data_IF_464870969471
#
_entry.id   IF_464870969471
#
_cell.length_a   1.000
_cell.length_b   1.000
_cell.length_c   1.000
_cell.angle_alpha   90.00
_cell.angle_beta   90.00
_cell.angle_gamma   90.00
#
_symmetry.space_group_name_H-M   'P 1'
#
loop_
_entity.id
_entity.type
_entity.pdbx_description
1 polymer ?
#
# COMPACT_ATOMS: atom_id res chain seq x y z
N UNK A 1 15.53 -5.65 -20.24
CA UNK A 1 16.37 -6.50 -19.91
C UNK A 1 16.46 -7.54 -19.00
N UNK A 2 15.96 -8.28 -19.49
CA UNK A 2 15.73 -9.65 -18.27
C UNK A 2 17.14 -10.34 -18.00
N UNK A 3 17.18 -10.36 -17.46
CA UNK A 3 18.69 -10.91 -16.43
C UNK A 3 18.43 -11.74 -16.35
N UNK A 4 17.92 -13.19 -16.49
CA UNK A 4 17.37 -14.35 -15.58
C UNK A 4 18.74 -15.02 -15.01
N UNK A 5 18.40 -15.45 -13.94
CA UNK A 5 19.48 -15.33 -13.18
C UNK A 5 20.68 -17.07 -13.59
N UNK A 6 21.79 -16.99 -13.44
CA UNK A 6 22.30 -18.19 -13.68
C UNK A 6 22.27 -19.75 -13.47
N UNK A 7 22.57 -20.07 -14.45
CA UNK A 7 22.36 -21.45 -14.74
C UNK A 7 22.34 -22.76 -13.50
N UNK A 8 21.11 -22.95 -12.82
CA UNK A 8 21.75 -23.77 -11.74
C UNK A 8 20.32 -25.25 -12.34
N UNK A 9 21.21 -26.65 -11.82
CA UNK A 9 20.74 -27.70 -12.21
C UNK A 9 19.60 -27.76 -11.89
N UNK A 10 18.25 -27.08 -12.57
CA UNK A 10 17.11 -27.20 -12.11
C UNK A 10 16.81 -29.01 -12.97
N UNK A 11 16.10 -29.36 -11.86
CA UNK A 11 15.41 -30.69 -12.68
C UNK A 11 13.73 -30.79 -12.30
N UNK A 12 13.29 -30.77 -14.08
CA UNK A 12 12.40 -31.45 -14.40
C UNK A 12 11.70 -32.73 -13.75
N UNK A 13 10.63 -32.50 -13.08
CA UNK A 13 9.69 -34.02 -12.54
C UNK A 13 8.72 -34.30 -13.48
N UNK A 14 8.55 -34.79 -13.95
CA UNK A 14 6.69 -35.97 -14.55
C UNK A 14 6.10 -35.93 -13.65
N UNK A 15 4.62 -35.74 -14.04
CA UNK A 15 3.31 -35.39 -13.16
C UNK A 15 2.91 -37.30 -13.20
N UNK A 16 2.76 -37.82 -12.32
CA UNK A 16 1.75 -39.23 -12.36
C UNK A 16 0.76 -38.78 -13.31
N UNK A 17 0.14 -37.69 -13.11
CA UNK A 17 -1.10 -37.55 -13.19
C UNK A 17 -1.05 -36.17 -14.07
N UNK A 18 -1.11 -36.10 -16.08
CA UNK A 18 -1.24 -34.64 -16.53
C UNK A 18 -2.38 -33.56 -16.04
N UNK A 19 -1.92 -32.59 -15.36
CA UNK A 19 -3.54 -31.61 -15.39
C UNK A 19 -3.71 -30.79 -16.73
N UNK A 20 -4.59 -30.44 -16.49
CA UNK A 20 -5.19 -29.33 -17.26
C UNK A 20 -5.80 -28.13 -17.04
N UNK A 21 -4.65 -27.23 -17.41
CA UNK A 21 -4.93 -25.87 -17.08
C UNK A 21 -5.49 -24.98 -17.95
N UNK A 22 -6.16 -24.01 -17.53
CA UNK A 22 -6.99 -22.85 -18.31
C UNK A 22 -5.98 -21.49 -18.96
N UNK A 23 -5.33 -21.29 -19.29
CA UNK A 23 -4.54 -19.56 -19.59
C UNK A 23 -5.27 -18.59 -19.56
N UNK A 24 -5.10 -17.50 -19.60
CA UNK A 24 -5.87 -16.07 -19.44
C UNK A 24 -6.32 -15.95 -20.92
N UNK A 25 -5.72 -16.53 -22.13
CA UNK A 25 -6.42 -15.98 -23.35
C UNK A 25 -7.93 -17.62 -23.47
N UNK A 26 -8.18 -18.34 -22.31
CA UNK A 26 -9.31 -19.03 -22.31
C UNK A 26 -8.85 -20.29 -22.91
N UNK A 27 -7.19 -20.71 -23.55
CA UNK A 27 -6.64 -21.68 -24.15
C UNK A 27 -6.60 -22.92 -22.79
N UNK A 28 -7.40 -24.52 -23.21
CA UNK A 28 -6.63 -25.02 -22.40
C UNK A 28 -5.40 -25.50 -22.93
N UNK A 29 -4.38 -26.08 -22.45
CA UNK A 29 -3.44 -26.40 -22.33
C UNK A 29 -3.12 -27.62 -20.99
N UNK A 30 -1.97 -28.68 -21.52
CA UNK A 30 -1.87 -29.63 -20.07
C UNK A 30 -0.76 -29.35 -20.13
N UNK A 31 -0.31 -29.60 -18.49
CA UNK A 31 0.54 -29.42 -18.23
C UNK A 31 1.22 -31.07 -17.51
N UNK A 32 2.09 -31.34 -17.64
CA UNK A 32 2.85 -32.66 -17.43
C UNK A 32 4.06 -32.53 -16.75
N UNK A 33 4.68 -31.63 -16.72
CA UNK A 33 6.19 -30.98 -15.48
C UNK A 33 5.69 -30.07 -14.92
N UNK A 34 6.03 -30.60 -13.42
CA UNK A 34 6.38 -29.53 -12.78
C UNK A 34 8.23 -29.55 -12.24
N UNK A 35 8.50 -28.61 -11.60
CA UNK A 35 9.72 -27.86 -11.21
C UNK A 35 9.92 -26.91 -9.91
N UNK A 36 10.81 -27.33 -8.73
CA UNK A 36 10.78 -26.58 -7.38
C UNK A 36 11.75 -25.41 -8.10
N UNK A 37 11.67 -24.28 -8.14
CA UNK A 37 12.35 -23.62 -7.97
C UNK A 37 12.29 -22.05 -6.94
N UNK A 38 13.13 -21.57 -6.72
CA UNK A 38 13.57 -20.58 -5.26
C UNK A 38 13.62 -19.36 -6.19
N UNK A 39 12.50 -18.62 -5.83
CA UNK A 39 12.10 -17.57 -7.01
C UNK A 39 12.32 -16.26 -5.92
N UNK A 40 13.10 -14.90 -6.85
CA UNK A 40 13.45 -13.82 -6.52
C UNK A 40 12.96 -12.62 -7.25
N UNK A 41 12.08 -11.78 -6.37
CA UNK A 41 11.60 -10.78 -7.44
C UNK A 41 12.66 -9.53 -7.02
N UNK A 42 12.68 -8.80 -8.02
CA UNK A 42 13.32 -7.39 -8.06
C UNK A 42 11.86 -6.39 -7.60
N UNK A 43 12.29 -5.39 -6.31
CA UNK A 43 11.33 -4.56 -6.56
C UNK A 43 12.14 -3.24 -6.29
N UNK A 44 11.42 -2.19 -5.83
CA UNK A 44 11.87 -0.83 -5.54
C UNK A 44 12.50 -0.88 -4.13
N UNK A 45 12.62 -1.58 -2.92
CA UNK A 45 13.14 -2.03 -1.93
C UNK A 45 13.98 -2.99 -2.12
N UNK A 46 14.39 -3.60 -3.20
CA UNK A 46 15.20 -4.29 -3.27
C UNK A 46 14.85 -5.77 -4.01
N UNK A 47 15.98 -6.80 -3.36
CA UNK A 47 15.72 -8.15 -4.32
C UNK A 47 15.24 -8.99 -3.57
N UNK A 48 13.78 -8.96 -3.36
CA UNK A 48 13.13 -9.96 -1.87
C UNK A 48 13.16 -11.48 -3.41
N UNK A 49 13.99 -12.87 -2.00
CA UNK A 49 14.03 -13.79 -2.23
C UNK A 49 12.89 -14.72 -1.35
N UNK A 50 11.87 -15.75 -2.14
CA UNK A 50 11.20 -16.56 -1.51
C UNK A 50 12.03 -17.50 -0.82
N UNK A 51 12.35 -17.74 0.85
CA UNK A 51 13.14 -18.70 1.10
C UNK A 51 12.64 -20.20 0.91
N UNK A 52 11.55 -20.50 0.82
CA UNK A 52 10.89 -22.12 0.30
C UNK A 52 11.24 -22.23 -1.39
N UNK A 53 11.31 -23.06 -1.70
CA UNK A 53 11.13 -23.41 -3.00
C UNK A 53 9.60 -23.45 -3.87
N UNK A 54 9.64 -22.52 -4.28
CA UNK A 54 8.66 -22.25 -5.14
C UNK A 54 8.09 -23.68 -6.31
N UNK A 55 6.69 -24.96 -5.96
CA UNK A 55 6.41 -26.05 -6.95
C UNK A 55 5.52 -24.81 -8.09
N UNK A 56 7.12 -25.07 -9.63
CA UNK A 56 6.08 -23.99 -10.80
C UNK A 56 5.76 -25.55 -11.54
N UNK A 57 4.73 -25.43 -12.91
CA UNK A 57 4.11 -25.95 -14.06
C UNK A 57 4.91 -25.29 -14.92
N UNK A 58 5.29 -26.33 -16.05
CA UNK A 58 6.02 -25.82 -17.06
C UNK A 58 4.67 -26.09 -18.27
N UNK A 59 4.48 -24.74 -18.96
CA UNK A 59 3.90 -25.28 -20.39
C UNK A 59 5.04 -25.25 -21.33
N UNK A 60 4.64 -25.75 -22.81
CA UNK A 60 4.95 -25.76 -24.06
C UNK A 60 4.71 -24.96 -24.89
N UNK A 61 5.05 -23.63 -24.55
CA UNK A 61 4.48 -23.07 -25.19
C UNK A 61 5.47 -22.02 -25.87
N UNK A 62 5.16 -21.28 -27.04
CA UNK A 62 6.74 -20.33 -27.69
C UNK A 62 7.19 -19.13 -26.89
N UNK A 63 6.07 -19.00 -26.38
CA UNK A 63 6.34 -17.62 -25.56
C UNK A 63 7.33 -17.80 -24.14
N UNK A 64 8.49 -17.08 -23.98
CA UNK A 64 9.47 -17.01 -22.59
C UNK A 64 8.66 -16.22 -21.73
N UNK A 65 7.51 -16.65 -21.25
CA UNK A 65 7.07 -15.72 -19.99
C UNK A 65 6.52 -16.72 -19.03
N UNK A 66 6.90 -16.40 -17.60
CA UNK A 66 6.80 -16.79 -16.13
C UNK A 66 5.35 -16.25 -15.73
N UNK A 67 4.32 -17.36 -15.23
CA UNK A 67 2.86 -16.57 -14.34
C UNK A 67 2.90 -17.11 -13.10
N UNK A 68 2.81 -15.90 -12.37
CA UNK A 68 3.01 -16.28 -11.00
C UNK A 68 1.36 -16.49 -10.67
N UNK A 69 1.00 -17.24 -10.03
CA UNK A 69 0.18 -17.57 -9.39
C UNK A 69 -0.63 -16.72 -8.18
N UNK A 70 -2.06 -16.89 -7.91
CA UNK A 70 -2.33 -16.11 -7.33
C UNK A 70 -2.13 -16.27 -5.63
N UNK A 71 -1.68 -17.74 -4.98
CA UNK A 71 -1.56 -18.40 -4.10
C UNK A 71 0.10 -18.16 -4.03
N UNK A 72 1.02 -17.55 -5.14
CA UNK A 72 2.23 -16.84 -4.73
C UNK A 72 2.42 -15.79 -4.61
N UNK A 73 1.57 -15.30 -5.11
CA UNK A 73 1.21 -13.55 -5.12
C UNK A 73 0.97 -13.21 -3.59
N UNK A 74 -0.21 -14.06 -3.21
CA UNK A 74 -0.62 -13.66 -1.51
C UNK A 74 0.25 -13.96 -0.36
N UNK A 75 0.81 -15.25 -0.45
CA UNK A 75 2.62 -15.23 -0.04
C UNK A 75 3.39 -14.83 0.19
N UNK A 76 3.30 -13.64 -0.32
CA UNK A 76 4.49 -12.44 -1.08
C UNK A 76 3.26 -10.78 -0.87
N UNK A 77 2.51 -11.44 -0.12
CA UNK A 77 1.24 -10.22 0.43
C UNK A 77 0.86 -8.86 -0.55
N UNK A 78 1.42 -9.73 -1.82
CA UNK A 78 0.51 -9.07 -3.15
C UNK A 78 -0.94 -9.35 -3.78
N UNK A 79 -1.48 -8.68 -3.15
CA UNK A 79 -3.08 -7.84 -3.13
C UNK A 79 -3.40 -7.43 -4.67
N UNK A 80 -3.43 -8.57 -5.88
CA UNK A 80 -3.30 -8.02 -6.93
C UNK A 80 -4.81 -7.33 -7.21
N UNK A 81 -5.77 -7.80 -6.95
CA UNK A 81 -6.88 -7.39 -7.28
C UNK A 81 -7.38 -5.72 -6.26
N UNK A 82 -6.28 -5.62 -5.16
CA UNK A 82 -5.90 -4.43 -4.52
C UNK A 82 -5.10 -3.13 -5.65
N UNK A 83 -3.85 -3.77 -6.08
CA UNK A 83 -3.47 -3.24 -6.59
C UNK A 83 -3.93 -2.68 -8.00
N UNK A 84 -4.66 -3.36 -8.56
CA UNK A 84 -5.52 -3.26 -10.07
C UNK A 84 -6.77 -2.73 -9.68
N UNK A 85 -7.56 -1.95 -8.53
CA UNK A 85 -8.23 -1.35 -8.18
C UNK A 85 -7.41 0.38 -7.96
N UNK A 86 -6.64 0.24 -7.43
CA UNK A 86 -5.38 1.66 -7.53
C UNK A 86 -4.99 2.06 -8.76
N UNK A 87 -4.87 1.21 -9.67
CA UNK A 87 -4.54 1.56 -10.75
C UNK A 87 -5.48 2.27 -11.63
N UNK A 88 -6.71 1.47 -11.72
CA UNK A 88 -8.05 1.55 -12.12
C UNK A 88 -8.74 2.98 -12.12
N UNK A 89 -8.85 3.57 -10.56
CA UNK A 89 -8.63 5.04 -10.15
C UNK A 89 -8.04 5.86 -11.14
N UNK A 90 -6.88 5.40 -11.17
CA UNK A 90 -5.90 6.72 -11.93
C UNK A 90 -5.98 7.02 -12.98
N UNK A 91 -6.73 5.90 -13.72
CA UNK A 91 -7.14 5.86 -15.51
C UNK A 91 -8.23 7.16 -15.78
N UNK A 92 -9.15 7.70 -14.41
CA UNK A 92 -9.86 8.48 -14.53
C UNK A 92 -9.50 9.63 -14.19
N UNK A 93 -8.67 10.16 -13.59
CA UNK A 93 -7.59 11.40 -13.79
C UNK A 93 -6.86 11.88 -14.45
N UNK A 94 -6.93 11.85 -15.42
CA UNK A 94 -5.89 12.27 -16.92
C UNK A 94 -6.75 13.21 -17.74
N UNK A 95 -6.95 14.42 -17.69
CA UNK A 95 -7.00 15.50 -18.47
C UNK A 95 -6.56 16.53 -17.97
N UNK A 96 -5.00 17.15 -17.78
CA UNK A 96 -4.83 18.31 -18.61
C UNK A 96 -3.09 18.47 -18.37
N UNK A 97 -2.16 18.31 -19.13
CA UNK A 97 -1.35 18.56 -18.99
C UNK A 97 0.14 19.54 -18.71
N UNK A 98 -0.97 20.85 -18.87
CA UNK A 98 -0.40 22.24 -18.68
C UNK A 98 -1.51 22.86 -18.37
N UNK A 99 -2.56 22.70 -17.29
CA UNK A 99 -3.00 23.35 -15.82
C UNK A 99 -1.81 23.64 -14.94
N UNK A 100 -1.17 25.09 -15.27
CA UNK A 100 -0.53 25.91 -14.44
C UNK A 100 -1.48 26.67 -13.36
N UNK A 101 -1.88 25.66 -12.26
CA UNK A 101 -2.97 26.53 -11.22
C UNK A 101 -2.08 26.84 -9.85
N UNK A 102 -1.36 27.81 -9.82
CA UNK A 102 -1.21 28.34 -8.51
C UNK A 102 -2.08 28.78 -7.20
N UNK A 103 -3.23 27.78 -7.82
CA UNK A 103 -4.63 28.06 -6.72
C UNK A 103 -3.69 26.98 -5.74
N UNK A 104 -3.53 27.56 -4.53
CA UNK A 104 -3.04 27.44 -3.01
C UNK A 104 -4.76 26.13 -2.85
N UNK A 105 -4.39 24.99 -3.29
CA UNK A 105 -5.43 23.94 -2.80
C UNK A 105 -5.69 23.71 -1.34
N UNK A 106 -6.55 24.69 -0.69
CA UNK A 106 -7.50 24.22 0.21
C UNK A 106 -8.05 22.89 0.10
N UNK A 107 -7.14 21.48 0.22
CA UNK A 107 -7.53 20.39 0.33
C UNK A 107 -7.90 19.83 1.55
N UNK A 108 -9.20 20.86 2.07
CA UNK A 108 -9.73 20.93 2.98
C UNK A 108 -9.33 19.03 3.14
N UNK A 109 -8.82 18.86 4.15
CA UNK A 109 -8.70 16.95 4.52
C UNK A 109 -10.03 16.51 3.99
N UNK A 110 -10.50 15.61 3.43
CA UNK A 110 -11.86 14.58 3.62
C UNK A 110 -11.93 14.75 4.64
N UNK A 111 -12.98 15.46 5.63
CA UNK A 111 -13.47 15.00 6.60
C UNK A 111 -14.52 14.01 6.26
N UNK A 112 -13.93 12.81 7.28
CA UNK A 112 -14.53 11.61 7.14
C UNK A 112 -16.34 12.26 7.79
N UNK A 113 -17.28 12.40 6.91
CA UNK A 113 -18.29 13.55 6.70
C UNK A 113 -18.89 12.60 8.50
N UNK A 114 -19.29 13.13 9.63
CA UNK A 114 -19.92 13.32 10.65
C UNK A 114 -20.72 11.99 10.20
N UNK A 115 -21.65 11.90 9.71
CA UNK A 115 -22.19 10.51 9.31
C UNK A 115 -21.90 9.47 9.27
N UNK A 116 -20.73 9.37 8.48
CA UNK A 116 -20.35 7.91 8.81
C UNK A 116 -19.67 7.27 9.85
N UNK A 117 -19.03 8.40 10.66
CA UNK A 117 -18.29 8.24 12.30
C UNK A 117 -19.34 7.23 13.00
N UNK A 118 -20.07 7.52 13.15
CA UNK A 118 -20.97 7.12 14.42
C UNK A 118 -21.46 6.01 13.72
N UNK A 119 -21.81 5.34 12.68
CA UNK A 119 -22.28 4.21 12.36
C UNK A 119 -21.35 3.35 12.14
N UNK A 120 -19.98 3.32 11.88
CA UNK A 120 -18.45 2.73 11.83
C UNK A 120 -18.12 2.21 12.80
N UNK A 121 -18.55 3.38 14.06
CA UNK A 121 -18.02 2.83 15.39
C UNK A 121 -18.75 1.94 15.76
N UNK A 122 -20.05 1.96 16.02
CA UNK A 122 -21.01 1.26 16.71
C UNK A 122 -20.90 -0.11 15.90
N UNK A 123 -20.54 -0.43 14.29
CA UNK A 123 -20.04 -1.72 13.61
C UNK A 123 -18.96 -2.30 14.54
N UNK A 124 -17.85 -1.46 14.97
CA UNK A 124 -16.75 -1.51 15.48
C UNK A 124 -16.75 -2.23 17.03
N UNK A 125 -17.79 -1.14 18.14
CA UNK A 125 -17.85 -1.64 19.25
C UNK A 125 -18.64 -3.36 18.96
N UNK A 126 -19.62 -3.50 17.86
CA UNK A 126 -20.39 -4.59 18.19
C UNK A 126 -19.57 -5.83 17.71
N UNK A 127 -18.70 -5.73 16.34
CA UNK A 127 -17.23 -6.25 16.54
C UNK A 127 -16.85 -7.19 17.51
N UNK A 128 -16.47 -5.98 18.12
CA UNK A 128 -15.85 -6.07 19.83
C UNK A 128 -16.72 -6.97 20.98
N UNK A 129 -17.43 -6.74 21.23
CA UNK A 129 -18.03 -7.40 21.58
C UNK A 129 -18.74 -9.14 21.60
N UNK A 130 -18.93 -9.42 20.35
CA UNK A 130 -18.69 -10.53 19.42
C UNK A 130 -17.42 -11.58 19.72
N UNK A 131 -16.64 -10.76 19.47
CA UNK A 131 -15.00 -11.66 19.62
C UNK A 131 -14.97 -12.24 20.76
N UNK A 132 -14.96 -11.11 21.83
CA UNK A 132 -14.75 -11.01 22.79
C UNK A 132 -15.56 -11.93 24.27
N UNK A 133 -16.58 -12.29 23.40
CA UNK A 133 -17.96 -13.28 24.18
C UNK A 133 -18.34 -12.32 25.32
N UNK A 134 -18.53 -11.00 25.04
CA UNK A 134 -18.97 -10.22 25.89
C UNK A 134 -20.22 -9.83 26.24
N UNK A 135 -20.58 -9.89 27.78
CA UNK A 135 -22.07 -9.46 27.68
C UNK A 135 -22.89 -8.37 27.07
N UNK A 136 -24.02 -7.98 26.58
CA UNK A 136 -24.55 -7.48 25.41
C UNK A 136 -24.34 -6.07 26.70
N UNK A 137 -25.19 -6.24 28.07
CA UNK A 137 -25.08 -4.87 28.95
C UNK A 137 -23.28 -4.15 28.85
N UNK A 138 -22.33 -5.12 28.20
CA UNK A 138 -21.24 -4.02 28.21
C UNK A 138 -21.14 -3.20 26.80
N UNK A 139 -21.64 -3.45 26.05
CA UNK A 139 -21.97 -2.96 24.84
C UNK A 139 -22.31 -1.66 24.77
N UNK A 140 -23.10 -1.42 25.72
CA UNK A 140 -24.20 0.14 25.92
C UNK A 140 -23.06 1.06 26.48
N UNK A 141 -22.32 0.24 28.00
CA UNK A 141 -20.67 1.11 28.23
C UNK A 141 -20.24 1.69 27.41
N UNK A 142 -19.72 0.45 26.62
CA UNK A 142 -18.67 1.05 25.79
C UNK A 142 -18.81 2.19 25.04
N UNK A 143 -19.76 1.97 24.04
CA UNK A 143 -20.81 3.22 23.40
C UNK A 143 -20.46 4.38 24.10
N UNK A 144 -21.10 4.43 25.58
CA UNK A 144 -20.66 5.81 26.67
C UNK A 144 -19.45 5.87 26.06
N UNK A 145 -18.46 5.35 26.52
CA UNK A 145 -17.37 5.66 26.88
C UNK A 145 -16.35 5.86 25.44
N UNK A 146 -17.12 5.21 24.16
CA UNK A 146 -16.47 6.18 22.98
C UNK A 146 -16.86 7.23 22.67
N UNK A 147 -17.98 7.89 23.00
CA UNK A 147 -18.46 8.68 22.61
C UNK A 147 -18.31 9.89 23.41
N UNK A 148 -17.84 9.68 24.71
CA UNK A 148 -17.55 10.73 26.13
C UNK A 148 -16.24 11.44 25.16
N UNK A 149 -15.47 10.25 25.17
CA UNK A 149 -13.81 10.57 24.53
C UNK A 149 -13.43 10.90 23.01
N UNK A 150 -13.57 12.52 22.73
CA UNK A 150 -12.49 12.51 21.72
C UNK A 150 -11.37 12.78 21.61
N UNK A 151 -11.44 11.14 21.64
CA UNK A 151 -9.75 10.42 21.51
C UNK A 151 -9.60 9.53 20.03
N UNK A 152 -10.24 8.90 20.21
CA UNK A 152 -11.11 8.38 18.49
C UNK A 152 -10.96 9.16 16.97
N UNK A 153 -9.64 8.41 16.31
CA UNK A 153 -10.25 9.43 14.84
C UNK A 153 -10.23 8.56 13.53
N UNK A 154 -10.86 8.66 12.96
CA UNK A 154 -11.31 7.80 11.59
C UNK A 154 -10.30 8.34 10.30
N UNK A 155 -10.04 9.80 10.62
CA UNK A 155 -9.15 10.48 9.57
C UNK A 155 -8.09 10.83 10.31
N UNK A 156 -6.87 11.03 9.91
CA UNK A 156 -5.80 11.99 10.61
C UNK A 156 -5.99 13.53 9.70
N UNK A 157 -6.02 14.07 10.45
CA UNK A 157 -6.61 15.40 10.28
C UNK A 157 -5.37 16.60 11.03
N UNK A 158 -6.10 17.94 10.51
CA UNK A 158 -5.87 19.29 11.07
C UNK A 158 -6.33 19.59 12.65
N UNK A 159 -5.60 18.48 13.43
CA UNK A 159 -5.76 18.91 15.31
C UNK A 159 -5.82 20.67 15.32
N UNK A 160 -6.52 20.86 16.79
CA UNK A 160 -6.52 22.35 17.06
C UNK A 160 -4.49 22.17 18.01
N UNK A 161 -3.97 23.38 17.43
CA UNK A 161 -2.70 23.14 18.17
C UNK A 161 -2.84 22.56 19.60
N UNK A 162 -2.34 21.90 20.27
CA UNK A 162 -1.68 21.23 21.09
C UNK A 162 -1.97 22.81 22.47
N UNK A 163 -2.70 23.01 23.63
CA UNK A 163 -2.96 23.72 24.46
C UNK A 163 -1.03 24.40 25.01
N UNK A 164 -0.15 24.45 24.32
CA UNK A 164 0.88 24.71 25.38
C UNK A 164 1.76 25.29 23.93
N UNK A 165 2.70 25.74 24.74
CA UNK A 165 3.42 27.58 24.04
C UNK A 165 4.21 26.22 23.00
N UNK A 166 4.17 27.52 22.07
CA UNK A 166 4.97 27.00 20.97
C UNK A 166 6.48 26.81 20.75
N UNK A 167 6.99 25.51 20.59
CA UNK A 167 8.51 25.17 20.74
C UNK A 167 9.33 26.49 20.03
N UNK A 168 10.65 26.82 20.92
CA UNK A 168 11.15 27.89 21.07
C UNK A 168 12.58 27.01 20.68
N UNK A 169 12.99 27.04 19.06
CA UNK A 169 14.63 26.74 18.86
C UNK A 169 15.41 27.57 18.95
N UNK A 170 16.62 27.37 20.04
CA UNK A 170 17.67 28.09 19.99
C UNK A 170 18.92 27.77 18.85
N UNK A 171 19.24 28.72 17.88
CA UNK A 171 20.61 28.26 17.31
C UNK A 171 22.07 27.89 18.13
N UNK A 172 22.90 26.82 18.02
CA UNK A 172 24.41 27.51 18.60
C UNK A 172 25.04 28.62 17.92
N UNK A 173 26.18 29.14 19.04
CA UNK A 173 25.91 30.86 18.79
C UNK A 173 27.02 30.73 16.99
N UNK A 174 27.72 29.90 16.91
CA UNK A 174 28.07 29.62 15.44
C UNK A 174 27.26 29.02 14.22
N UNK A 175 26.33 28.43 14.78
CA UNK A 175 25.14 28.03 13.41
C UNK A 175 25.15 28.53 12.34
N UNK A 176 25.39 28.46 11.20
CA UNK A 176 24.96 28.90 9.71
C UNK A 176 24.17 28.34 9.44
N UNK A 177 22.90 29.24 8.67
CA UNK A 177 22.05 28.61 8.04
C UNK A 177 22.90 28.31 6.83
N UNK A 178 22.30 27.04 6.11
CA UNK A 178 22.86 25.60 5.17
C UNK A 178 21.65 25.27 4.42
N UNK A 179 21.38 25.81 3.18
CA UNK A 179 20.71 25.64 2.24
C UNK A 179 20.94 24.03 1.46
N UNK A 180 20.71 23.13 1.85
CA UNK A 180 20.92 21.46 1.27
C UNK A 180 20.39 21.86 -0.16
N UNK A 181 20.65 21.10 -1.57
CA UNK A 181 20.06 21.17 -3.10
C UNK A 181 19.23 20.23 -2.27
N UNK A 182 17.55 20.04 -3.43
CA UNK A 182 16.52 19.82 -3.47
C UNK A 182 17.06 18.66 -3.86
N UNK A 183 16.37 17.24 -3.28
CA UNK A 183 16.37 16.52 -3.59
C UNK A 183 15.68 16.09 -4.42
N UNK A 184 16.24 14.91 -5.44
CA UNK A 184 15.49 14.62 -6.88
C UNK A 184 14.59 13.24 -6.43
N UNK A 185 13.07 13.70 -7.13
CA UNK A 185 11.94 12.74 -6.63
C UNK A 185 12.13 11.83 -7.87
N UNK A 186 11.97 10.56 -8.08
CA UNK A 186 11.28 10.18 -8.98
C UNK A 186 9.91 10.63 -9.40
N UNK A 187 9.19 10.27 -10.58
CA UNK A 187 8.07 10.72 -11.00
C UNK A 187 7.11 9.95 -9.89
N UNK A 188 7.24 8.81 -9.47
CA UNK A 188 6.69 7.72 -8.77
C UNK A 188 6.27 8.51 -7.78
N UNK A 189 8.17 8.52 -7.12
CA UNK A 189 8.17 9.44 -5.88
C UNK A 189 7.42 11.00 -5.44
N UNK A 190 7.56 11.69 -6.61
CA UNK A 190 6.91 12.76 -6.41
C UNK A 190 5.56 12.85 -7.45
N UNK A 191 4.98 11.71 -7.62
CA UNK A 191 3.28 12.01 -7.90
C UNK A 191 2.74 10.75 -6.06
N UNK A 192 3.09 10.60 -5.25
CA UNK A 192 3.20 10.20 -3.76
C UNK A 192 2.73 11.37 -2.71
N UNK A 193 4.13 12.23 -3.05
CA UNK A 193 4.12 13.28 -2.16
C UNK A 193 2.97 14.40 -2.80
N UNK A 194 2.46 14.57 -3.59
CA UNK A 194 1.53 15.43 -3.78
C UNK A 194 0.28 14.87 -3.69
N UNK A 195 -0.09 13.41 -3.57
CA UNK A 195 -1.09 13.19 -2.85
C UNK A 195 -0.96 12.93 -1.27
N UNK A 196 0.12 13.15 -0.67
CA UNK A 196 0.62 13.08 0.97
C UNK A 196 1.09 14.86 1.16
N UNK A 197 0.58 15.95 0.55
CA UNK A 197 0.74 17.32 0.82
C UNK A 197 -0.14 17.63 2.06
N UNK A 198 -0.34 16.92 3.59
CA UNK A 198 -0.65 17.30 4.58
C UNK A 198 0.03 17.76 5.57
N UNK A 199 -0.22 19.43 5.97
CA UNK A 199 0.03 20.54 5.99
C UNK A 199 1.25 20.99 6.55
N UNK A 200 2.24 21.23 5.62
CA UNK A 200 3.86 21.77 5.53
C UNK A 200 3.29 23.24 5.98
N UNK A 201 3.55 23.39 7.55
CA UNK A 201 3.71 24.69 7.80
C UNK A 201 4.86 25.54 7.55
N UNK A 202 4.59 27.17 6.96
CA UNK A 202 5.68 27.77 6.81
C UNK A 202 6.55 28.15 7.63
N UNK A 203 7.55 28.20 8.25
CA UNK A 203 8.42 28.86 8.62
C UNK A 203 8.85 30.14 8.18
N UNK A 204 8.15 30.88 8.54
CA UNK A 204 8.20 32.67 8.27
C UNK A 204 9.54 33.18 9.25
N UNK A 205 10.91 32.88 8.64
CA UNK A 205 11.90 33.56 9.38
C UNK A 205 11.85 35.06 9.00
N UNK A 206 11.04 36.20 10.10
CA UNK A 206 11.78 37.25 10.29
C UNK A 206 12.79 38.20 10.47
N UNK A 207 13.93 38.04 8.78
CA UNK A 207 15.12 38.82 9.50
C UNK A 207 14.66 40.10 9.90
#
# INVERSE_FOLDING_TARGET
MNQLLEKSDVKLVQLTEPRLVRTVTGQESQVSTTVDIRLGLQTAAGREIIDSPVTCHTLDTPEDETLLGRDTSASLVIDIDRELEQLASKIEEDNDPFASDDTYCDSSAVRARDDVHAPLMSHTIDAMVVRDGSPLDKRERLWVVVLTYDVWRLTLGDDPPARVAPLKLRLKKEARPYRFKCCQYSSVARGFFEHVQFGIGTVGMNL
#
